data_IF_928338673519
#
_entry.id   IF_928338673519
#
_cell.length_a   1.000
_cell.length_b   1.000
_cell.length_c   1.000
_cell.angle_alpha   90.00
_cell.angle_beta   90.00
_cell.angle_gamma   90.00
#
_symmetry.space_group_name_H-M   'P 1'
#
loop_
_entity.id
_entity.type
_entity.pdbx_description
1 polymer ?
#
# COMPACT_ATOMS: atom_id res chain seq x y z
N UNK A 1 -4.66 -13.13 -7.57
CA UNK A 1 -3.47 -12.81 -7.33
C UNK A 1 -2.70 -11.41 -8.19
N UNK A 2 -2.75 -11.62 -9.67
CA UNK A 2 -2.40 -10.81 -10.03
C UNK A 2 -3.01 -9.52 -10.13
N UNK A 3 -4.28 -9.11 -10.21
CA UNK A 3 -4.42 -8.23 -9.81
C UNK A 3 -4.34 -7.41 -7.95
N UNK A 4 -4.16 -7.90 -7.39
CA UNK A 4 -3.68 -7.34 -5.89
C UNK A 4 -1.90 -7.13 -5.85
N UNK A 5 -1.49 -7.84 -6.90
CA UNK A 5 -0.14 -7.46 -6.96
C UNK A 5 0.29 -6.52 -7.91
N UNK A 6 -0.23 -5.78 -8.59
CA UNK A 6 -0.91 -4.61 -9.41
C UNK A 6 -1.21 -4.13 -8.53
N UNK A 7 -2.11 -3.73 -7.89
CA UNK A 7 -2.72 -3.09 -7.46
C UNK A 7 -1.34 -1.87 -6.11
N UNK A 8 -0.69 -3.26 -5.36
CA UNK A 8 0.35 -2.91 -4.70
C UNK A 8 1.47 -2.09 -5.16
N UNK A 9 1.73 -2.85 -6.75
CA UNK A 9 2.90 -1.97 -6.98
C UNK A 9 2.49 -0.53 -8.49
N UNK A 10 1.20 -0.25 -7.62
CA UNK A 10 0.60 0.99 -8.45
C UNK A 10 0.55 2.07 -7.42
N UNK A 11 0.62 1.70 -5.75
CA UNK A 11 0.64 2.35 -4.75
C UNK A 11 2.25 3.09 -5.22
N UNK A 12 2.73 1.85 -5.03
CA UNK A 12 4.40 2.80 -6.01
C UNK A 12 4.47 3.23 -6.87
N UNK A 13 3.23 3.33 -7.87
CA UNK A 13 3.89 4.67 -9.04
C UNK A 13 3.98 6.17 -9.12
N UNK A 14 5.05 6.28 -9.24
CA UNK A 14 6.00 7.39 -9.77
C UNK A 14 4.94 8.08 -10.83
N UNK A 15 4.59 7.59 -11.84
CA UNK A 15 3.70 8.50 -12.40
C UNK A 15 2.50 8.72 -12.22
N UNK A 16 1.73 7.94 -11.19
CA UNK A 16 0.83 8.64 -10.47
C UNK A 16 1.03 9.35 -9.44
N UNK A 17 2.16 9.93 -8.86
CA UNK A 17 2.30 10.66 -7.85
C UNK A 17 2.16 10.43 -6.88
N UNK A 18 2.25 8.97 -6.76
CA UNK A 18 2.37 8.43 -5.32
C UNK A 18 3.53 8.01 -4.05
N UNK A 19 4.56 8.72 -4.93
CA UNK A 19 5.57 8.69 -4.28
C UNK A 19 6.14 10.16 -4.00
N UNK A 20 5.38 10.92 -3.84
CA UNK A 20 5.38 12.16 -3.60
C UNK A 20 4.76 12.75 -2.06
N UNK A 21 5.56 13.13 -1.26
CA UNK A 21 5.55 14.26 0.07
C UNK A 21 3.78 13.89 0.47
N UNK A 22 3.42 14.96 -0.11
CA UNK A 22 1.78 14.06 0.03
C UNK A 22 0.81 12.99 0.32
N UNK A 23 1.68 12.06 -0.38
CA UNK A 23 1.33 10.60 -0.35
C UNK A 23 2.39 9.72 0.56
N UNK A 24 2.91 10.30 1.13
CA UNK A 24 3.99 9.47 2.08
C UNK A 24 2.94 8.36 3.21
N UNK A 25 1.85 8.98 3.66
CA UNK A 25 1.22 8.02 4.30
C UNK A 25 0.56 6.84 3.59
N UNK A 26 0.82 6.56 2.22
CA UNK A 26 0.38 5.38 1.78
C UNK A 26 1.60 4.79 1.68
N UNK A 27 2.82 4.90 2.00
CA UNK A 27 3.98 4.28 2.67
C UNK A 27 4.28 4.25 3.65
N UNK A 28 3.44 4.43 4.53
CA UNK A 28 3.64 4.45 6.30
C UNK A 28 4.57 5.34 6.44
N UNK A 29 4.93 6.37 6.02
CA UNK A 29 5.70 7.38 6.76
C UNK A 29 5.43 8.84 6.47
N UNK A 30 6.00 9.60 7.01
CA UNK A 30 6.12 11.06 7.60
C UNK A 30 6.56 12.00 6.02
N UNK A 31 6.14 13.05 6.29
CA UNK A 31 6.73 13.87 4.96
C UNK A 31 7.15 15.35 5.42
N UNK A 32 7.57 16.39 4.73
CA UNK A 32 7.92 18.24 4.81
C UNK A 32 6.02 18.30 5.23
N UNK A 33 5.63 17.57 3.94
CA UNK A 33 4.11 17.83 3.86
C UNK A 33 2.89 17.23 5.09
N UNK A 34 3.45 16.17 5.62
CA UNK A 34 2.91 15.56 6.76
C UNK A 34 3.45 15.51 7.58
N UNK A 35 4.23 16.03 8.68
CA UNK A 35 5.74 16.02 9.76
C UNK A 35 5.04 15.04 11.24
N UNK A 36 4.01 14.93 10.99
CA UNK A 36 3.44 14.59 12.15
C UNK A 36 2.87 12.75 12.26
N UNK A 37 3.55 12.45 12.96
CA UNK A 37 3.66 10.45 12.87
C UNK A 37 1.67 10.33 13.19
N UNK A 38 1.44 11.00 13.74
CA UNK A 38 0.07 10.55 14.37
C UNK A 38 -1.23 10.81 13.26
N UNK A 39 -0.38 12.01 12.17
CA UNK A 39 -1.31 12.22 11.27
C UNK A 39 -1.18 11.33 9.85
N UNK A 40 0.27 10.99 10.02
CA UNK A 40 0.17 10.11 9.09
C UNK A 40 -0.24 8.75 9.52
N UNK A 41 -0.32 8.21 10.60
CA UNK A 41 -0.91 6.85 10.97
C UNK A 41 -2.56 7.11 10.98
N UNK A 42 -3.01 8.46 10.97
CA UNK A 42 -4.67 8.65 10.67
C UNK A 42 -4.58 8.46 9.17
N UNK A 43 -3.83 9.29 8.35
CA UNK A 43 -4.12 9.15 6.72
C UNK A 43 -3.75 7.79 6.14
N UNK A 44 -2.71 6.81 6.74
CA UNK A 44 -2.91 5.69 6.40
C UNK A 44 -3.85 4.74 6.88
N UNK A 45 -4.79 4.59 7.51
CA UNK A 45 -5.49 4.48 8.21
C UNK A 45 -6.58 4.71 7.36
N UNK A 46 -6.86 5.91 6.93
CA UNK A 46 -7.89 6.02 6.07
C UNK A 46 -7.77 5.51 4.65
N UNK A 47 -6.71 5.65 4.33
CA UNK A 47 -6.50 5.06 2.98
C UNK A 47 -6.78 3.84 3.03
N UNK A 48 -5.96 3.18 4.04
CA UNK A 48 -6.63 1.53 3.93
C UNK A 48 -8.27 1.31 3.92
N UNK A 49 -9.02 2.40 4.66
CA UNK A 49 -9.92 1.73 4.80
C UNK A 49 -10.88 2.60 3.68
N UNK A 50 -10.64 3.33 3.54
CA UNK A 50 -11.40 3.75 1.92
C UNK A 50 -10.95 2.52 1.10
N UNK A 51 -10.09 2.47 0.83
CA UNK A 51 -9.33 0.99 -0.21
C UNK A 51 -10.16 -0.21 0.00
N UNK A 52 -10.72 -0.83 1.22
CA UNK A 52 -11.17 -1.81 1.88
C UNK A 52 -12.67 -1.62 1.27
N UNK A 53 -13.70 -0.54 2.20
CA UNK A 53 -14.59 0.22 1.28
C UNK A 53 -14.87 -0.40 -0.30
N UNK A 54 -13.94 0.39 -0.99
CA UNK A 54 -14.14 -0.19 -2.55
C UNK A 54 -13.95 -1.67 -3.15
N UNK A 55 -13.19 -2.12 -2.15
CA UNK A 55 -12.80 -3.77 -2.41
C UNK A 55 -14.47 -4.81 -2.08
N UNK A 56 -15.11 -4.17 -1.03
CA UNK A 56 -16.40 -4.47 -0.37
C UNK A 56 -17.55 -4.35 -1.65
N UNK A 57 -17.50 -3.17 -1.93
CA UNK A 57 -18.51 -2.63 -2.71
C UNK A 57 -18.41 -3.12 -3.81
N UNK A 58 -17.00 -2.94 -4.45
CA UNK A 58 -17.14 -3.50 -6.15
C UNK A 58 -17.56 -5.09 -5.81
N UNK A 59 -16.64 -6.08 -4.92
CA UNK A 59 -17.09 -7.00 -4.52
C UNK A 59 -18.76 -7.68 -4.30
N UNK A 60 -19.18 -7.11 -3.50
CA UNK A 60 -20.81 -6.88 -3.37
C UNK A 60 -21.80 -6.64 -4.86
N UNK A 61 -20.80 -5.80 -5.59
CA UNK A 61 -21.67 -5.06 -6.67
C UNK A 61 -22.96 -3.98 -6.58
N UNK A 62 -22.86 -3.57 -5.39
CA UNK A 62 -23.16 -2.59 -5.25
C UNK A 62 -22.13 -0.97 -5.56
N UNK A 63 -21.03 -0.89 -6.01
CA UNK A 63 -20.75 0.06 -6.81
C UNK A 63 -19.57 -0.44 -8.42
N UNK A 64 -20.44 0.05 -9.36
CA UNK A 64 -19.46 -0.22 -10.34
C UNK A 64 -18.59 0.67 -11.36
N UNK A 65 -16.95 0.61 -11.37
CA UNK A 65 -16.66 1.18 -11.99
C UNK A 65 -15.99 1.46 -13.17
N UNK A 66 -16.53 2.89 -13.88
CA UNK A 66 -16.38 2.91 -15.70
C UNK A 66 -15.23 3.43 -15.54
N UNK A 67 -14.20 2.41 -15.64
CA UNK A 67 -12.96 2.99 -16.60
C UNK A 67 -13.50 2.81 -18.16
N UNK A 68 -12.87 4.13 -18.34
CA UNK A 68 -13.08 3.97 -19.88
C UNK A 68 -14.56 4.85 -20.56
N UNK A 69 -15.41 4.73 -19.86
CA UNK A 69 -16.54 5.46 -20.45
C UNK A 69 -17.57 4.26 -21.42
N UNK A 70 -17.10 3.07 -20.92
CA UNK A 70 -18.24 2.05 -21.03
C UNK A 70 -18.83 1.41 -20.13
N UNK A 71 -19.84 1.42 -19.94
CA UNK A 71 -20.93 1.27 -19.24
C UNK A 71 -21.31 -0.22 -19.44
N UNK A 72 -20.94 -1.15 -18.85
CA UNK A 72 -21.37 -2.74 -18.68
C UNK A 72 -20.32 -3.35 -19.76
N UNK A 73 -19.64 -4.65 -19.08
CA UNK A 73 -19.21 -5.85 -20.15
C UNK A 73 -17.45 -5.22 -20.71
N UNK A 74 -16.49 -5.35 -20.36
CA UNK A 74 -15.20 -5.67 -20.47
C UNK A 74 -15.27 -6.22 -19.09
N UNK A 75 -15.36 -7.75 -19.16
CA UNK A 75 -14.88 -8.82 -18.12
C UNK A 75 -13.18 -9.48 -18.46
N UNK A 76 -12.27 -8.35 -18.09
CA UNK A 76 -11.35 -9.02 -18.06
C UNK A 76 -10.56 -9.66 -16.70
N UNK A 77 -11.84 -9.04 -15.82
CA UNK A 77 -11.91 -10.11 -14.31
C UNK A 77 -12.75 -9.33 -13.79
N UNK A 78 -13.74 -10.08 -13.57
CA UNK A 78 -14.76 -9.09 -11.95
C UNK A 78 -14.48 -8.97 -11.00
N UNK A 79 -13.18 -10.12 -11.06
CA UNK A 79 -12.48 -9.40 -9.76
C UNK A 79 -11.35 -8.64 -9.59
N UNK A 80 -11.08 -8.22 -11.37
CA UNK A 80 -9.64 -7.72 -10.99
C UNK A 80 -10.08 -6.55 -10.21
N UNK A 81 -10.57 -5.30 -10.66
CA UNK A 81 -10.80 -3.65 -9.51
C UNK A 81 -11.02 -4.40 -8.34
N UNK A 82 -12.05 -5.09 -7.78
CA UNK A 82 -12.06 -5.27 -6.14
C UNK A 82 -10.30 -5.68 -5.64
N UNK A 83 -9.83 -6.63 -6.03
CA UNK A 83 -8.45 -7.06 -5.57
C UNK A 83 -7.28 -6.21 -6.52
N UNK A 84 -7.82 -5.34 -7.13
CA UNK A 84 -6.46 -4.28 -7.48
C UNK A 84 -6.91 -3.40 -5.96
N UNK A 85 -7.90 -3.20 -5.81
CA UNK A 85 -8.45 -2.04 -4.14
C UNK A 85 -8.08 -2.58 -3.04
N UNK A 86 -7.86 -4.19 -3.10
CA UNK A 86 -7.52 -5.03 -1.75
C UNK A 86 -5.50 -4.69 -1.77
N UNK A 87 -5.09 -4.88 -2.93
CA UNK A 87 -3.63 -4.58 -2.89
C UNK A 87 -3.01 -3.35 -3.12
N UNK A 88 -3.97 -2.17 -3.24
CA UNK A 88 -3.56 -0.88 -2.93
C UNK A 88 -3.63 -0.45 -1.33
N UNK A 89 -4.49 -1.23 -0.39
CA UNK A 89 -4.63 -1.13 1.17
C UNK A 89 -3.81 -2.12 1.53
N UNK A 90 -3.27 -3.25 0.84
CA UNK A 90 -2.61 -4.35 1.61
C UNK A 90 -1.42 -3.19 1.30
N UNK A 91 -0.37 -2.79 0.71
CA UNK A 91 0.91 -1.96 0.02
C UNK A 91 1.05 -1.52 1.82
N UNK A 92 0.17 -0.35 1.91
CA UNK A 92 0.44 0.01 3.10
C UNK A 92 0.85 -0.33 4.56
N UNK A 93 0.18 -1.80 4.77
CA UNK A 93 0.15 -2.02 5.60
C UNK A 93 1.43 -3.07 5.84
N UNK A 94 2.42 -3.43 4.36
CA UNK A 94 3.15 -4.41 4.44
C UNK A 94 4.39 -3.33 4.51
N UNK A 95 4.45 -1.80 4.23
CA UNK A 95 5.14 -1.01 4.78
C UNK A 95 5.30 -0.29 6.19
N UNK A 96 4.19 -0.16 6.72
CA UNK A 96 4.42 -0.25 7.73
C UNK A 96 5.08 -1.21 8.49
N UNK A 97 5.31 -2.80 8.44
CA UNK A 97 5.66 -3.59 9.36
C UNK A 97 7.36 -3.75 8.72
N UNK A 98 7.39 -3.02 7.01
CA UNK A 98 9.08 -3.07 6.92
C UNK A 98 10.00 -2.48 7.68
N UNK A 99 11.41 -2.81 7.87
CA UNK A 99 12.04 -1.75 8.68
C UNK A 99 12.36 -0.49 7.90
N UNK A 100 11.84 -0.59 6.87
CA UNK A 100 12.21 0.90 6.42
C UNK A 100 11.35 2.18 6.96
N UNK A 101 9.72 1.48 6.35
CA UNK A 101 8.54 2.76 7.04
C UNK A 101 8.30 1.93 8.75
N UNK A 102 8.67 1.29 8.87
CA UNK A 102 8.40 1.03 10.82
C UNK A 102 8.39 2.60 11.36
N UNK A 103 7.44 2.60 12.22
CA UNK A 103 7.26 4.12 13.13
C UNK A 103 6.61 5.19 12.19
N UNK A 104 6.30 5.02 10.89
CA UNK A 104 6.09 6.45 10.16
C UNK A 104 7.59 7.17 10.16
N UNK A 105 8.54 6.84 9.59
CA UNK A 105 9.85 7.47 9.07
C UNK A 105 9.56 8.77 8.16
N UNK A 106 10.63 9.41 8.35
CA UNK A 106 10.19 10.41 7.34
C UNK A 106 10.66 10.03 5.82
N UNK A 107 9.81 10.07 4.90
CA UNK A 107 9.85 10.11 3.31
C UNK A 107 11.41 11.31 2.93
N UNK A 108 11.86 10.37 2.23
CA UNK A 108 13.06 11.31 1.50
C UNK A 108 13.16 10.95 0.07
N UNK A 109 12.91 11.70 -0.56
CA UNK A 109 12.91 11.40 -2.31
C UNK A 109 13.98 10.81 -2.89
N UNK A 110 14.99 11.34 -2.12
CA UNK A 110 16.73 10.37 -2.33
C UNK A 110 16.62 8.82 -1.53
N UNK A 111 15.53 8.34 -1.03
CA UNK A 111 15.43 7.15 -0.83
C UNK A 111 14.24 6.39 -2.11
N UNK A 112 13.72 6.70 -2.97
CA UNK A 112 13.36 6.37 -3.85
C UNK A 112 13.97 5.02 -4.42
N UNK A 113 15.02 4.88 -4.51
CA UNK A 113 16.19 3.49 -5.52
C UNK A 113 16.12 2.77 -4.15
N UNK A 114 15.17 2.90 -2.87
CA UNK A 114 15.03 1.76 -1.75
C UNK A 114 13.72 1.57 -1.73
N UNK A 115 13.07 2.24 -2.33
CA UNK A 115 11.71 1.73 -2.16
C UNK A 115 10.84 1.74 -3.46
N UNK A 116 10.70 0.18 -3.55
CA UNK A 116 9.51 -0.07 -4.60
C UNK A 116 10.57 0.01 -6.20
N UNK A 117 10.42 -1.35 -7.26
CA UNK A 117 11.03 -1.13 -8.92
C UNK A 117 9.81 -0.55 -9.15
N UNK A 118 10.29 0.79 -9.49
CA UNK A 118 9.73 1.59 -11.06
C UNK A 118 10.26 2.17 -11.60
N UNK A 119 11.51 2.68 -11.62
CA UNK A 119 12.30 2.78 -12.46
C UNK A 119 13.00 1.58 -13.15
N UNK A 120 13.27 1.70 -15.31
CA UNK A 120 13.60 1.06 -15.76
C UNK A 120 15.18 1.22 -15.99
N UNK A 121 15.81 1.02 -14.65
CA UNK A 121 17.48 2.09 -14.75
C UNK A 121 18.10 1.51 -13.59
N UNK A 122 18.30 0.03 -13.58
CA UNK A 122 19.59 -0.37 -12.73
C UNK A 122 20.28 -1.77 -13.79
N UNK A 123 20.84 -2.08 -13.56
CA UNK A 123 21.19 -3.23 -14.33
C UNK A 123 21.59 -4.38 -13.19
N UNK A 124 21.29 -3.43 -11.71
CA UNK A 124 21.75 -4.95 -10.65
C UNK A 124 20.40 -4.80 -9.90
N UNK A 125 19.97 -5.87 -9.59
CA UNK A 125 18.57 -6.07 -8.91
C UNK A 125 18.51 -5.50 -7.55
N UNK A 126 17.03 -4.75 -7.62
CA UNK A 126 16.95 -3.90 -6.42
C UNK A 126 17.32 -4.79 -5.05
N UNK A 127 18.10 -4.48 -4.43
CA UNK A 127 18.04 -4.60 -2.93
C UNK A 127 17.47 -3.22 -2.32
N UNK A 128 15.78 -3.37 -2.44
CA UNK A 128 15.57 -2.72 -1.63
C UNK A 128 15.14 -3.18 -0.60
N UNK A 129 14.96 -2.27 1.08
CA UNK A 129 14.69 -2.47 2.18
C UNK A 129 13.20 -3.37 1.93
N UNK A 130 12.46 -3.62 1.52
CA UNK A 130 11.32 -4.18 1.24
C UNK A 130 11.84 -5.53 0.52
N UNK A 131 12.80 -6.19 0.04
CA UNK A 131 13.08 -7.33 -0.05
C UNK A 131 12.91 -8.14 0.50
N UNK A 132 12.00 -9.04 -0.18
CA UNK A 132 11.64 -10.78 0.31
C UNK A 132 13.05 -11.42 0.88
N UNK A 133 14.18 -11.00 0.32
CA UNK A 133 15.47 -11.82 1.14
C UNK A 133 15.64 -11.64 2.92
N UNK A 134 15.41 -9.82 2.96
CA UNK A 134 15.64 -9.18 4.31
C UNK A 134 14.25 -9.74 5.09
N UNK A 135 13.35 -10.03 4.76
CA UNK A 135 12.48 -10.47 5.40
C UNK A 135 12.34 -11.68 5.84
N UNK A 136 12.70 -12.49 4.82
CA UNK A 136 13.16 -13.68 5.10
C UNK A 136 14.01 -14.30 6.25
N UNK A 137 15.12 -13.54 6.60
CA UNK A 137 15.60 -13.19 7.64
C UNK A 137 15.19 -13.23 9.23
N UNK A 138 13.81 -12.47 8.95
CA UNK A 138 12.77 -12.16 9.92
C UNK A 138 11.25 -13.03 10.30
N UNK A 139 11.19 -14.28 10.44
CA UNK A 139 10.21 -14.30 10.23
C UNK A 139 9.19 -14.41 11.53
N UNK A 140 9.46 -13.23 12.48
CA UNK A 140 8.49 -12.40 13.31
C UNK A 140 7.73 -11.58 12.54
N UNK A 141 8.95 -11.13 11.39
CA UNK A 141 8.09 -9.66 10.77
C UNK A 141 6.70 -10.16 9.50
N UNK A 142 6.92 -11.54 9.47
CA UNK A 142 6.10 -12.09 8.19
C UNK A 142 5.09 -12.56 9.03
N UNK A 143 5.08 -12.84 10.07
CA UNK A 143 3.99 -13.29 11.08
C UNK A 143 3.41 -12.19 11.00
N UNK A 144 3.60 -11.00 11.22
CA UNK A 144 3.01 -10.11 12.49
C UNK A 144 2.64 -9.25 10.83
N UNK A 145 3.24 -9.18 9.61
CA UNK A 145 2.61 -8.53 8.06
C UNK A 145 1.16 -9.19 7.76
N UNK A 146 1.26 -11.08 8.17
CA UNK A 146 0.05 -11.58 7.65
C UNK A 146 -1.22 -11.08 8.42
N UNK A 147 -0.74 -11.25 10.34
CA UNK A 147 -1.51 -11.00 10.99
C UNK A 147 -2.27 -9.32 10.88
N UNK A 148 -1.49 -8.32 10.36
CA UNK A 148 -1.87 -7.47 9.89
C UNK A 148 -2.95 -6.91 8.66
N UNK A 149 -2.47 -7.47 7.78
CA UNK A 149 -2.88 -7.72 6.44
C UNK A 149 -4.09 -8.46 6.73
N UNK A 150 -4.53 -9.78 7.88
CA UNK A 150 -5.81 -10.52 7.77
C UNK A 150 -6.45 -9.41 8.99
N UNK A 151 -6.11 -9.09 10.21
CA UNK A 151 -7.15 -8.00 10.54
C UNK A 151 -7.49 -6.71 10.18
N UNK A 152 -6.58 -6.14 9.03
CA UNK A 152 -7.25 -5.11 8.26
C UNK A 152 -8.16 -5.19 7.07
N UNK A 153 -8.16 -6.66 6.51
CA UNK A 153 -8.63 -6.85 5.58
C UNK A 153 -10.40 -7.64 5.90
N UNK A 154 -10.39 -8.29 7.63
CA UNK A 154 -11.34 -8.69 8.59
C UNK A 154 -12.32 -8.36 9.12
N UNK A 155 -11.32 -7.07 9.86
CA UNK A 155 -12.00 -6.00 10.53
C UNK A 155 -12.34 -4.70 10.35
N UNK A 156 -11.34 -3.93 9.47
CA UNK A 156 -10.85 -2.76 8.89
C UNK A 156 -10.30 -2.01 10.02
N UNK A 157 -9.49 -2.65 10.47
CA UNK A 157 -8.35 -1.99 11.37
C UNK A 157 -6.74 -2.09 10.34
N UNK A 158 -6.67 -1.00 9.95
CA UNK A 158 -5.62 -0.53 9.14
C UNK A 158 -4.15 -0.95 9.99
N UNK A 159 -4.50 0.07 11.39
CA UNK A 159 -2.80 0.41 11.61
C UNK A 159 -2.78 0.42 12.55
N UNK A 160 -2.23 0.29 13.98
CA UNK A 160 -2.36 0.79 15.46
C UNK A 160 -1.78 2.07 15.42
N UNK A 161 -2.30 3.09 15.75
CA UNK A 161 -1.37 4.12 15.76
C UNK A 161 -1.45 5.02 16.88
N UNK A 162 -1.99 3.99 18.75
CA UNK A 162 -1.94 4.10 19.94
C UNK A 162 -0.53 4.45 20.25
N UNK A 163 0.54 4.25 19.76
CA UNK A 163 1.94 4.31 19.79
C UNK A 163 2.69 5.87 19.68
N UNK A 164 1.66 6.80 18.70
CA UNK A 164 1.56 8.22 18.13
C UNK A 164 1.31 9.44 18.90
N UNK A 165 0.58 9.28 19.84
CA UNK A 165 -0.41 10.38 20.31
C UNK A 165 0.84 11.01 21.24
#
# INVERSE_FOLDING_TARGET
MQAMMRGSAYADSFFSGFQGEDYSFMHAMTSDAIPSKAEACRLANQYINQNLGYYNDLLSGSMTLNIGGHRGKNLRNTLYNPYFRLGMAMHTVMDNTSPAHTGFQAWDSSQIGRHGDNIPLTPFGSQTEEDLNALLSRPDLIGQIVNNMSNAASNGQGLDCSCYQ
#
